data_IF_385261411752
#
_entry.id   IF_385261411752
#
_cell.length_a   1.000
_cell.length_b   1.000
_cell.length_c   1.000
_cell.angle_alpha   90.00
_cell.angle_beta   90.00
_cell.angle_gamma   90.00
#
_symmetry.space_group_name_H-M   'P 1'
#
loop_
_entity.id
_entity.type
_entity.pdbx_description
1 polymer ?
#
# COMPACT_ATOMS: atom_id res chain seq x y z
N UNK A 1 0.61 9.52 -46.91
CA UNK A 1 0.25 9.22 -45.81
C UNK A 1 0.61 7.72 -45.35
N UNK A 2 1.45 7.74 -43.96
CA UNK A 2 1.64 6.68 -43.51
C UNK A 2 2.05 7.25 -42.25
N UNK A 3 0.89 7.74 -40.79
CA UNK A 3 1.04 7.39 -39.66
C UNK A 3 0.77 5.96 -39.21
N UNK A 4 2.07 5.54 -38.30
CA UNK A 4 1.98 4.34 -37.45
C UNK A 4 3.42 3.61 -36.95
N UNK A 5 3.69 3.74 -36.14
CA UNK A 5 3.44 3.73 -34.34
C UNK A 5 4.89 4.46 -33.59
N UNK A 6 4.14 5.14 -33.35
CA UNK A 6 5.17 5.70 -31.60
C UNK A 6 5.06 5.27 -30.81
N UNK A 7 4.66 3.73 -30.19
CA UNK A 7 4.58 3.17 -29.05
C UNK A 7 5.53 3.57 -28.16
N UNK A 8 5.18 4.87 -27.28
CA UNK A 8 5.30 4.80 -26.21
C UNK A 8 4.43 4.82 -25.04
N UNK A 9 4.39 3.73 -24.56
CA UNK A 9 3.37 3.47 -23.42
C UNK A 9 4.59 2.65 -22.36
N UNK A 10 5.91 3.06 -22.33
CA UNK A 10 6.67 2.71 -20.38
C UNK A 10 6.11 4.12 -19.47
N UNK A 11 5.12 3.78 -19.16
CA UNK A 11 5.02 5.10 -18.27
C UNK A 11 3.63 4.38 -17.05
N UNK A 12 4.56 5.04 -15.52
CA UNK A 12 4.14 5.17 -14.27
C UNK A 12 3.24 4.18 -13.49
N UNK A 13 3.37 3.05 -13.50
CA UNK A 13 2.81 2.26 -12.69
C UNK A 13 3.47 1.78 -11.56
N UNK A 14 4.98 1.56 -11.18
CA UNK A 14 5.47 0.82 -9.94
C UNK A 14 5.47 2.72 -8.75
N UNK A 15 5.43 3.54 -9.50
CA UNK A 15 5.58 4.53 -8.59
C UNK A 15 3.99 4.78 -7.86
N UNK A 16 2.69 4.81 -8.34
CA UNK A 16 1.64 4.89 -8.79
C UNK A 16 0.96 4.16 -7.68
N UNK A 17 1.47 2.73 -7.80
CA UNK A 17 1.07 1.39 -6.80
C UNK A 17 2.00 1.61 -5.63
N UNK A 18 3.40 2.58 -5.96
CA UNK A 18 3.91 2.46 -4.43
C UNK A 18 2.54 3.56 -3.58
N UNK A 19 2.54 4.75 -4.31
CA UNK A 19 1.52 5.75 -3.36
C UNK A 19 0.19 5.11 -2.89
N UNK A 20 -0.65 4.37 -3.61
CA UNK A 20 -1.63 3.50 -3.05
C UNK A 20 -1.60 2.55 -1.90
N UNK A 21 -0.45 1.91 -2.21
CA UNK A 21 0.22 1.15 -0.80
C UNK A 21 0.29 2.30 0.34
N UNK A 22 0.83 3.22 0.21
CA UNK A 22 1.37 4.03 1.43
C UNK A 22 -0.28 4.63 1.94
N UNK A 23 -0.85 4.90 0.92
CA UNK A 23 -2.51 5.36 1.63
C UNK A 23 -3.44 4.63 2.17
N UNK A 24 -2.95 3.36 1.80
CA UNK A 24 -3.74 1.81 2.32
C UNK A 24 -3.46 1.67 3.62
N UNK A 25 -1.65 1.81 4.08
CA UNK A 25 -0.90 1.78 5.25
C UNK A 25 -1.49 2.60 6.19
N UNK A 26 -1.38 3.68 5.53
CA UNK A 26 -2.24 5.08 6.72
C UNK A 26 -3.13 4.76 7.09
N UNK A 27 -4.43 4.84 6.17
CA UNK A 27 -5.59 4.17 6.37
C UNK A 27 -6.17 2.78 7.58
N UNK A 28 -5.23 2.29 6.99
CA UNK A 28 -5.51 0.81 8.02
C UNK A 28 -4.77 0.92 9.62
N UNK A 29 -3.82 1.59 9.50
CA UNK A 29 -2.75 2.24 10.74
C UNK A 29 -3.44 3.11 11.30
N UNK A 30 -4.38 3.97 11.22
CA UNK A 30 -4.99 4.67 11.58
C UNK A 30 -6.32 3.86 12.42
N UNK A 31 -6.87 3.13 11.28
CA UNK A 31 -8.00 2.15 11.78
C UNK A 31 -8.02 1.45 12.75
N UNK A 32 -6.63 0.86 12.65
CA UNK A 32 -6.23 -0.07 13.95
C UNK A 32 -6.10 0.66 15.37
N UNK A 33 -5.83 1.75 15.04
CA UNK A 33 -5.22 2.50 16.76
C UNK A 33 -6.43 2.43 17.36
N UNK A 34 -7.29 3.38 16.17
CA UNK A 34 -8.98 3.49 16.93
C UNK A 34 -9.82 2.49 17.23
N UNK A 35 -9.15 1.08 16.90
CA UNK A 35 -9.88 -0.23 17.35
C UNK A 35 -8.53 -0.66 18.59
N UNK A 36 -7.93 0.14 19.27
CA UNK A 36 -7.19 -0.58 20.25
C UNK A 36 -5.50 -1.13 19.89
N UNK A 37 -5.59 -1.07 18.77
CA UNK A 37 -3.87 -1.77 18.39
C UNK A 37 -2.85 -0.98 18.80
N UNK A 38 -1.62 -1.10 19.13
CA UNK A 38 -0.98 -0.87 19.30
C UNK A 38 0.37 -1.13 18.92
N UNK A 39 1.41 0.00 18.97
CA UNK A 39 3.26 -0.34 18.08
C UNK A 39 4.28 0.04 19.16
N UNK A 40 5.13 -0.45 19.75
CA UNK A 40 6.35 -0.29 20.01
C UNK A 40 6.96 0.77 19.06
N UNK A 41 7.34 2.18 19.20
CA UNK A 41 8.13 2.68 18.33
C UNK A 41 9.57 1.92 18.20
N UNK A 42 10.32 2.60 16.75
CA UNK A 42 11.80 2.06 16.40
C UNK A 42 11.55 0.19 15.83
N UNK A 43 12.46 0.01 16.05
CA UNK A 43 12.93 -1.20 15.65
C UNK A 43 11.75 -2.67 16.22
N UNK A 44 11.10 -2.21 17.11
CA UNK A 44 9.99 -3.30 17.63
C UNK A 44 8.73 -2.93 16.45
N UNK A 45 8.82 -1.66 16.12
CA UNK A 45 6.96 -1.17 15.30
C UNK A 45 7.00 -2.81 14.41
N UNK A 46 7.90 -3.17 13.66
CA UNK A 46 7.60 -4.46 12.73
C UNK A 46 7.42 -5.71 13.10
N UNK A 47 7.14 -5.69 14.71
CA UNK A 47 7.11 -7.08 15.30
C UNK A 47 6.37 -7.31 15.77
N UNK A 48 5.47 -5.74 15.93
CA UNK A 48 3.63 -5.79 16.72
C UNK A 48 2.56 -6.68 15.93
N UNK A 49 1.74 -6.75 16.88
CA UNK A 49 0.77 -7.27 16.32
C UNK A 49 0.18 -7.10 15.45
N UNK A 50 -0.12 -5.50 15.67
CA UNK A 50 -0.65 -4.50 14.93
C UNK A 50 0.20 -4.43 13.04
N UNK A 51 1.62 -4.35 13.44
CA UNK A 51 2.08 -4.55 12.14
C UNK A 51 1.69 -5.62 11.46
N UNK A 52 1.58 -6.52 11.47
CA UNK A 52 1.61 -8.40 10.85
C UNK A 52 -0.48 -7.73 10.70
N UNK A 53 -1.26 -7.24 11.17
CA UNK A 53 -2.49 -6.97 10.87
C UNK A 53 -2.26 -6.23 9.77
N UNK A 54 -1.77 -4.75 9.86
CA UNK A 54 -1.89 -4.03 8.58
C UNK A 54 -1.07 -4.64 7.52
N UNK A 55 -0.16 -5.15 7.63
CA UNK A 55 0.02 -5.51 6.47
C UNK A 55 -0.48 -6.51 5.51
N UNK A 56 -1.40 -7.66 6.71
CA UNK A 56 -2.95 -8.40 6.24
C UNK A 56 -3.78 -7.60 5.18
N UNK A 57 -3.88 -6.58 5.74
CA UNK A 57 -5.02 -5.87 5.04
C UNK A 57 -4.50 -5.31 3.92
N UNK A 58 -3.48 -4.60 4.13
CA UNK A 58 -3.03 -3.90 2.87
C UNK A 58 -2.90 -4.38 1.74
N UNK A 59 -2.08 -5.80 1.76
CA UNK A 59 -2.41 -6.85 0.98
C UNK A 59 -3.25 -7.37 0.47
N UNK A 60 -4.21 -8.36 0.93
CA UNK A 60 -5.68 -7.87 1.10
C UNK A 60 -6.57 -6.98 0.06
N UNK A 61 -6.70 -5.46 -0.09
CA UNK A 61 -7.17 -4.63 -0.20
C UNK A 61 -6.38 -4.63 -1.30
N UNK A 62 -5.31 -4.02 -1.72
CA UNK A 62 -4.60 -4.16 -2.95
C UNK A 62 -4.67 -5.09 -3.75
N UNK A 63 -5.06 -6.91 -3.46
CA UNK A 63 -5.26 -7.90 -4.13
C UNK A 63 -6.85 -8.15 -4.58
N UNK A 64 -7.65 -7.04 -3.50
CA UNK A 64 -9.37 -7.19 -3.90
C UNK A 64 -9.79 -6.21 -4.65
N UNK A 65 -9.01 -5.80 -5.63
CA UNK A 65 -9.52 -4.53 -5.97
C UNK A 65 -10.13 -4.95 -7.57
N UNK A 66 -9.58 -6.16 -8.16
CA UNK A 66 -10.22 -6.44 -9.74
C UNK A 66 -11.30 -6.24 -9.92
#
# INVERSE_FOLDING_TARGET
MSGQDLRGSGRGRGKEAGVEAELLRLAVHGTLHVLGYDHPNGAGRTRSAMWRRQETYVHRLLNGTS
#
